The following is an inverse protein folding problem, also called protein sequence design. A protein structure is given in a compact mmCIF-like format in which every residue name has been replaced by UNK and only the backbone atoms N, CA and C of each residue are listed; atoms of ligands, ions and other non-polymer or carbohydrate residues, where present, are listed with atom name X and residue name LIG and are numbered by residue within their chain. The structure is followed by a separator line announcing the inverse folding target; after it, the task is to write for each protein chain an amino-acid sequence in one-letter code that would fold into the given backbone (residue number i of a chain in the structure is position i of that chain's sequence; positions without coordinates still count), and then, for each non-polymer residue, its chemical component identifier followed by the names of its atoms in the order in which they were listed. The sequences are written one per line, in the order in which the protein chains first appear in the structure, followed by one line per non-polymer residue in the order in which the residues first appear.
data_IF_180931600919
#
_entry.id   IF_180931600919
#
_cell.length_a   1.000
_cell.length_b   1.000
_cell.length_c   1.000
_cell.angle_alpha   90.00
_cell.angle_beta   90.00
_cell.angle_gamma   90.00
#
_symmetry.space_group_name_H-M   'P 1'
#
loop_
_entity.id
_entity.type
_entity.pdbx_description
1 polymer ?
#
# COMPACT_ATOMS: atom_id res chain seq x y z
N UNK A 1 -71.97 16.69 -4.62
CA UNK A 1 -70.52 16.97 -5.04
C UNK A 1 -69.64 16.56 -3.74
N UNK A 2 -69.53 15.54 -4.14
CA UNK A 2 -68.62 14.63 -3.01
C UNK A 2 -67.53 13.73 -4.20
N UNK A 3 -65.82 13.64 -3.98
CA UNK A 3 -65.00 12.60 -4.02
C UNK A 3 -64.36 13.50 -3.03
N UNK A 4 -63.57 13.08 -1.90
CA UNK A 4 -62.71 11.38 -1.75
C UNK A 4 -61.25 11.26 -2.12
N UNK A 5 -61.42 12.19 -0.68
CA UNK A 5 -60.19 12.22 0.39
C UNK A 5 -59.98 10.50 0.42
N UNK A 6 -58.89 9.96 -0.61
CA UNK A 6 -58.31 8.68 -0.05
C UNK A 6 -57.37 8.73 -1.22
N UNK A 7 -55.96 8.44 0.02
CA UNK A 7 -54.79 7.28 -0.34
C UNK A 7 -54.29 7.13 -1.89
N UNK A 8 -53.15 7.81 -1.73
CA UNK A 8 -52.20 7.45 -2.64
C UNK A 8 -51.00 7.19 -2.23
N UNK A 9 -50.45 7.63 -0.88
CA UNK A 9 -49.25 7.96 -0.12
C UNK A 9 -48.43 6.70 0.66
N UNK A 10 -49.23 5.50 0.75
CA UNK A 10 -49.17 4.09 1.17
C UNK A 10 -48.51 3.34 0.77
N UNK A 11 -48.43 3.04 -0.45
CA UNK A 11 -48.11 2.04 -1.74
C UNK A 11 -46.62 2.25 -2.35
N UNK A 12 -45.57 2.84 -2.12
CA UNK A 12 -44.47 3.10 -2.19
C UNK A 12 -43.31 2.80 -1.42
N UNK A 13 -42.78 2.26 -0.12
CA UNK A 13 -42.43 1.94 0.72
C UNK A 13 -42.33 0.78 1.02
N UNK A 14 -42.94 -0.44 0.22
CA UNK A 14 -43.06 -1.59 0.56
C UNK A 14 -41.91 -2.35 -0.56
N UNK A 15 -40.94 -1.85 -1.14
CA UNK A 15 -40.29 -2.92 -2.19
C UNK A 15 -38.54 -2.41 -1.44
N UNK A 16 -38.30 -2.57 -0.50
CA UNK A 16 -36.96 -2.40 0.33
C UNK A 16 -37.05 -3.45 1.43
N UNK A 17 -36.86 -4.67 0.95
CA UNK A 17 -36.13 -5.72 1.75
C UNK A 17 -35.18 -6.08 0.36
N UNK A 18 -33.89 -6.57 0.82
CA UNK A 18 -33.72 -7.20 1.79
C UNK A 18 -31.58 -7.08 2.22
N UNK A 19 -31.28 -5.35 1.54
CA UNK A 19 -30.14 -5.41 1.54
C UNK A 19 -29.50 -4.40 3.04
N UNK A 20 -30.71 -4.18 3.32
CA UNK A 20 -30.16 -3.41 4.90
C UNK A 20 -29.64 -4.21 5.90
N UNK A 21 -30.13 -5.26 6.13
CA UNK A 21 -28.88 -6.29 6.60
C UNK A 21 -27.49 -6.57 6.37
N UNK A 22 -27.16 -6.60 5.09
CA UNK A 22 -26.39 -7.02 4.21
C UNK A 22 -25.48 -5.88 4.71
N UNK A 23 -25.97 -4.50 4.23
CA UNK A 23 -24.93 -3.41 4.34
C UNK A 23 -24.76 -3.06 5.26
N UNK A 24 -25.49 -2.96 6.54
CA UNK A 24 -25.25 -2.62 8.10
C UNK A 24 -24.10 -4.15 8.16
N UNK A 25 -23.64 -5.15 7.92
CA UNK A 25 -22.61 -6.19 7.69
C UNK A 25 -21.60 -5.50 7.35
N UNK A 26 -22.01 -5.20 6.44
CA UNK A 26 -20.71 -4.44 5.02
C UNK A 26 -19.79 -3.72 5.79
N UNK A 27 -20.75 -2.62 6.40
CA UNK A 27 -20.14 -0.88 7.09
C UNK A 27 -19.78 -2.30 8.32
N UNK A 28 -20.20 -2.92 9.31
CA UNK A 28 -19.38 -2.85 10.21
C UNK A 28 -18.06 -4.01 10.20
N UNK A 29 -18.23 -4.56 9.09
CA UNK A 29 -16.66 -4.95 8.37
C UNK A 29 -15.91 -4.08 7.96
N UNK A 30 -16.52 -3.30 7.50
CA UNK A 30 -15.43 -2.09 6.60
C UNK A 30 -14.56 -0.96 8.06
N UNK A 31 -15.66 -1.08 9.06
CA UNK A 31 -15.26 -0.62 10.49
C UNK A 31 -13.48 -1.38 11.03
N UNK A 32 -13.85 -2.58 11.06
CA UNK A 32 -12.85 -3.66 11.71
C UNK A 32 -12.05 -3.41 10.33
N UNK A 33 -11.80 -3.50 9.55
CA UNK A 33 -10.75 -3.43 8.31
C UNK A 33 -10.18 -2.28 8.59
N UNK A 34 -10.83 -0.75 9.01
CA UNK A 34 -9.90 -0.08 8.95
C UNK A 34 -9.40 0.43 10.33
N UNK A 35 -9.99 -0.19 11.26
CA UNK A 35 -9.48 -0.42 12.64
C UNK A 35 -8.42 -1.14 12.69
N UNK A 36 -8.37 -2.64 11.73
CA UNK A 36 -6.91 -3.10 11.84
C UNK A 36 -5.82 -2.82 11.28
N UNK A 37 -5.36 -1.52 11.24
CA UNK A 37 -4.16 -0.57 11.17
C UNK A 37 -4.55 0.12 11.73
N UNK A 38 -3.00 -0.02 12.52
CA UNK A 38 -2.20 1.31 13.36
C UNK A 38 -2.19 2.28 12.64
N UNK A 39 -2.54 4.06 13.03
CA UNK A 39 -2.56 4.94 12.55
C UNK A 39 -1.16 5.45 11.90
N UNK A 40 -0.21 4.76 12.96
CA UNK A 40 1.60 4.47 12.06
C UNK A 40 1.87 4.20 11.12
N UNK A 41 0.69 2.69 10.93
CA UNK A 41 1.03 2.34 9.43
C UNK A 41 0.29 2.85 8.36
N UNK A 42 -0.65 3.39 8.40
CA UNK A 42 -1.28 3.99 7.79
C UNK A 42 -1.10 5.35 7.34
N UNK A 43 -0.29 6.16 7.89
CA UNK A 43 0.65 6.98 7.41
C UNK A 43 1.82 7.27 6.54
N UNK A 44 2.76 5.53 6.88
CA UNK A 44 3.80 5.35 6.66
C UNK A 44 3.34 5.03 4.88
N UNK A 45 2.16 3.94 5.01
CA UNK A 45 1.84 3.70 3.46
C UNK A 45 0.99 4.96 2.65
N UNK A 46 0.80 6.24 3.26
CA UNK A 46 0.34 7.65 2.52
C UNK A 46 1.68 7.91 1.74
N UNK A 47 2.44 8.18 2.83
CA UNK A 47 3.58 8.90 2.40
C UNK A 47 4.36 8.20 1.53
N UNK A 48 4.53 6.95 1.61
CA UNK A 48 4.85 5.56 0.63
C UNK A 48 3.90 5.72 -0.59
N UNK A 49 2.83 6.01 -1.05
CA UNK A 49 2.21 5.91 -2.16
C UNK A 49 2.51 7.54 -2.84
N UNK A 50 2.60 8.49 -1.91
CA UNK A 50 2.64 9.78 -2.12
C UNK A 50 3.62 9.88 -3.47
N UNK A 51 4.84 9.20 -2.71
CA UNK A 51 6.76 9.44 -3.54
C UNK A 51 6.42 8.18 -4.90
N UNK A 52 5.55 7.27 -4.53
CA UNK A 52 5.41 6.17 -5.53
C UNK A 52 4.36 7.25 -7.01
N UNK A 53 3.06 7.84 -6.64
CA UNK A 53 2.82 9.26 -7.55
C UNK A 53 4.25 10.02 -8.25
N UNK A 54 4.44 10.37 -7.60
CA UNK A 54 5.45 11.70 -7.49
C UNK A 54 6.47 10.83 -8.94
N UNK A 55 7.15 9.67 -8.32
CA UNK A 55 7.68 8.90 -9.78
C UNK A 55 7.53 8.93 -10.67
N UNK A 56 6.23 8.24 -10.32
CA UNK A 56 5.12 7.60 -12.01
C UNK A 56 4.68 8.99 -12.27
N UNK A 57 4.81 9.96 -12.20
CA UNK A 57 4.17 11.46 -12.78
C UNK A 57 5.59 11.65 -13.49
N UNK A 58 6.77 11.66 -13.30
CA UNK A 58 8.08 12.02 -13.66
C UNK A 58 8.92 11.19 -14.76
N UNK A 59 8.09 9.60 -14.48
CA UNK A 59 8.93 8.81 -15.64
C UNK A 59 7.64 8.46 -16.22
N UNK A 60 6.07 9.70 -16.62
CA UNK A 60 5.09 9.01 -17.16
C UNK A 60 4.88 7.75 -17.19
N UNK A 61 4.65 7.22 -15.90
CA UNK A 61 3.52 6.02 -15.64
C UNK A 61 2.36 6.25 -15.72
N UNK A 62 1.40 5.03 -15.32
CA UNK A 62 0.25 5.16 -14.94
C UNK A 62 0.07 4.86 -13.35
N UNK A 63 0.19 5.92 -12.84
CA UNK A 63 0.24 5.53 -10.69
C UNK A 63 -0.75 4.67 -10.63
N UNK A 64 -1.82 4.57 -11.38
CA UNK A 64 -3.44 3.94 -10.75
C UNK A 64 -3.61 2.44 -11.63
N UNK A 65 -2.24 2.17 -12.23
CA UNK A 65 -2.47 0.64 -13.34
C UNK A 65 -1.13 0.90 -13.44
N UNK A 66 0.13 0.18 -12.26
CA UNK A 66 1.08 0.02 -12.74
C UNK A 66 1.15 -1.18 -13.53
N UNK A 67 2.26 -1.02 -14.63
CA UNK A 67 2.99 -2.48 -14.95
C UNK A 67 4.02 -3.04 -13.74
N UNK A 68 4.09 -4.36 -14.08
CA UNK A 68 4.69 -4.79 -12.97
C UNK A 68 6.35 -4.05 -13.51
N UNK A 69 7.05 -3.82 -14.71
CA UNK A 69 7.82 -3.68 -15.03
C UNK A 69 8.01 -2.13 -14.43
N UNK A 70 7.17 -1.34 -14.59
CA UNK A 70 7.36 -0.30 -13.98
C UNK A 70 7.42 -0.26 -12.25
N UNK A 71 6.98 -0.95 -11.62
CA UNK A 71 7.23 -1.25 -9.95
C UNK A 71 8.10 -1.45 -9.66
N UNK A 72 8.95 -2.64 -10.81
CA UNK A 72 10.40 -3.33 -10.73
C UNK A 72 11.42 -2.11 -10.98
N UNK A 73 11.29 -0.69 -11.76
CA UNK A 73 12.22 -0.14 -12.10
C UNK A 73 12.54 1.29 -10.98
N UNK A 74 10.69 1.26 -10.27
CA UNK A 74 10.75 2.30 -9.06
C UNK A 74 11.62 1.73 -7.80
N UNK A 75 11.47 -0.22 -7.67
CA UNK A 75 11.96 -0.58 -6.42
C UNK A 75 13.52 -0.81 -6.61
N UNK A 76 13.77 -0.37 -7.82
CA UNK A 76 15.62 -0.27 -8.17
C UNK A 76 15.61 0.95 -8.02
N UNK A 77 15.44 1.88 -8.44
CA UNK A 77 15.48 3.40 -8.07
C UNK A 77 15.52 3.35 -6.51
N UNK A 78 14.78 3.16 -5.45
CA UNK A 78 14.50 3.13 -4.20
C UNK A 78 15.96 2.38 -3.72
N UNK A 79 16.47 1.37 -4.47
CA UNK A 79 17.88 0.72 -3.86
C UNK A 79 18.47 1.40 -4.41
N UNK A 80 18.74 1.95 -4.98
CA UNK A 80 19.90 3.13 -5.73
C UNK A 80 20.21 4.34 -5.27
N UNK A 81 18.73 4.95 -4.34
CA UNK A 81 18.55 6.01 -3.40
C UNK A 81 19.16 5.52 -1.56
N UNK A 82 19.98 4.18 -1.99
CA UNK A 82 20.06 3.64 -0.32
C UNK A 82 18.95 3.11 0.71
N UNK A 83 17.77 2.99 -0.10
CA UNK A 83 16.51 2.41 0.73
C UNK A 83 16.98 1.19 1.03
N UNK A 84 16.69 0.90 2.66
CA UNK A 84 16.43 -0.43 2.77
C UNK A 84 15.66 -1.31 2.58
N UNK A 85 15.92 -2.55 1.87
CA UNK A 85 15.13 -3.64 1.79
C UNK A 85 13.40 -3.50 2.28
N UNK A 86 13.74 -3.17 4.08
CA UNK A 86 12.12 -2.77 4.34
C UNK A 86 11.25 -1.93 3.84
N UNK A 87 11.98 -0.65 4.06
CA UNK A 87 11.54 0.80 3.11
C UNK A 87 10.97 0.16 1.60
N UNK A 88 11.38 -0.90 0.79
CA UNK A 88 11.59 -0.74 -0.04
C UNK A 88 9.98 -1.76 -0.63
N UNK A 89 10.12 -3.18 0.72
CA UNK A 89 8.78 -3.95 0.57
C UNK A 89 7.58 -2.84 1.53
N UNK A 90 7.51 -2.02 2.15
CA UNK A 90 6.77 -1.06 2.60
C UNK A 90 6.33 -0.51 1.44
N UNK A 91 7.06 -0.10 0.48
CA UNK A 91 6.86 1.11 -0.68
C UNK A 91 5.54 0.02 -2.08
N UNK A 92 6.68 -0.99 -1.92
CA UNK A 92 5.42 -2.29 -2.71
C UNK A 92 4.02 -2.79 -2.16
N UNK A 93 3.96 -2.82 -1.31
CA UNK A 93 2.64 -3.14 -0.21
C UNK A 93 1.65 -1.70 -0.08
N UNK A 94 2.45 -0.56 -0.44
CA UNK A 94 1.57 0.38 -0.50
C UNK A 94 1.07 0.99 -1.44
N UNK A 95 1.83 0.37 -2.84
CA UNK A 95 1.21 0.77 -4.22
C UNK A 95 0.19 -0.82 -4.68
N UNK A 96 0.56 -1.87 -4.02
CA UNK A 96 -0.28 -2.51 -4.35
C UNK A 96 -1.71 -2.53 -3.09
N UNK A 97 -1.87 -2.22 -2.15
CA UNK A 97 -3.17 -1.89 -1.56
C UNK A 97 -3.65 -0.75 -2.53
N UNK A 98 -3.01 0.96 -2.77
CA UNK A 98 -3.47 1.59 -3.70
C UNK A 98 -3.96 1.14 -4.82
N UNK A 99 -3.43 -0.11 -5.66
CA UNK A 99 -4.16 -0.62 -6.45
C UNK A 99 -5.32 -1.45 -6.94
N UNK A 100 -5.17 -2.54 -5.34
CA UNK A 100 -6.48 -3.18 -5.13
C UNK A 100 -8.04 -2.29 -5.24
N UNK A 101 -7.33 -1.09 -4.38
CA UNK A 101 -8.33 0.10 -4.22
C UNK A 101 -8.92 0.69 -5.83
N UNK A 102 -8.35 0.68 -7.10
CA UNK A 102 -8.80 0.87 -8.16
C UNK A 102 -8.87 -0.30 -9.14
N UNK A 103 -9.47 -1.68 -8.24
CA UNK A 103 -9.39 -2.57 -9.11
C UNK A 103 -8.31 -3.33 -9.71
N UNK A 104 -7.25 -3.13 -9.26
CA UNK A 104 -5.98 -3.50 -10.14
C UNK A 104 -5.46 -4.45 -8.86
N UNK A 105 -4.75 -5.68 -9.15
CA UNK A 105 -3.97 -6.77 -8.82
C UNK A 105 -2.68 -6.34 -8.99
N UNK A 106 -1.69 -6.08 -8.55
CA UNK A 106 0.23 -6.53 -8.52
C UNK A 106 0.22 -7.64 -7.77
N UNK A 107 0.78 -8.49 -8.86
CA UNK A 107 1.38 -9.89 -8.01
C UNK A 107 2.59 -9.79 -7.60
N UNK A 108 3.36 -10.13 -6.15
CA UNK A 108 4.15 -10.01 -6.26
C UNK A 108 5.47 -10.69 -6.65
N UNK A 109 4.52 -12.41 -6.92
CA UNK A 109 5.46 -12.94 -7.24
C UNK A 109 5.97 -12.92 -9.07
N UNK A 110 5.13 -11.70 -9.74
CA UNK A 110 5.57 -11.87 -11.31
C UNK A 110 7.01 -11.59 -11.33
N UNK A 111 8.11 -12.03 -12.39
CA UNK A 111 9.16 -12.25 -12.56
C UNK A 111 10.19 -10.52 -12.31
N UNK A 112 9.48 -9.69 -13.25
CA UNK A 112 10.28 -8.24 -13.19
C UNK A 112 10.16 -7.88 -11.25
N UNK A 113 9.14 -8.38 -10.83
CA UNK A 113 8.81 -7.44 -9.36
C UNK A 113 10.13 -8.27 -8.64
N UNK A 114 9.56 -9.94 -8.13
CA UNK A 114 10.44 -11.25 -7.69
C UNK A 114 12.21 -10.87 -7.91
N UNK A 115 12.26 -10.98 -9.61
CA UNK A 115 13.95 -10.84 -9.72
C UNK A 115 14.72 -9.58 -9.32
N UNK A 116 14.26 -8.56 -9.26
CA UNK A 116 14.28 -7.12 -9.21
C UNK A 116 14.63 -7.55 -7.03
N UNK A 117 13.74 -8.00 -6.27
CA UNK A 117 13.75 -7.70 -4.97
C UNK A 117 14.74 -8.97 -4.53
N UNK A 118 14.56 -9.93 -5.06
CA UNK A 118 16.24 -10.93 -5.24
C UNK A 118 17.38 -10.17 -5.41
N UNK A 119 17.37 -9.39 -6.62
CA UNK A 119 18.90 -8.69 -6.57
C UNK A 119 19.18 -7.71 -5.56
N UNK A 120 18.28 -7.18 -5.47
CA UNK A 120 18.48 -5.67 -3.91
C UNK A 120 18.98 -6.30 -2.66
N UNK A 121 18.45 -7.85 -2.67
CA UNK A 121 18.62 -8.31 -1.26
C UNK A 121 19.57 -8.45 -1.31
N UNK A 122 20.44 -9.62 -2.53
CA UNK A 122 21.78 -9.82 -2.76
C UNK A 122 22.60 -8.59 -2.37
N UNK A 123 22.51 -7.51 -3.03
CA UNK A 123 23.41 -6.11 -2.92
C UNK A 123 23.16 -5.93 -1.62
N UNK A 124 21.70 -5.79 -0.69
CA UNK A 124 22.54 -5.05 0.45
C UNK A 124 22.78 -6.45 1.38
N UNK A 125 22.68 -7.57 1.28
CA UNK A 125 23.36 -8.37 2.00
C UNK A 125 25.42 -8.31 1.97
N UNK A 126 25.62 -8.37 0.58
CA UNK A 126 27.13 -7.56 0.56
C UNK A 126 27.51 -6.24 1.09
N UNK A 127 26.67 -5.68 1.03
CA UNK A 127 27.05 -4.45 1.60
C UNK A 127 27.26 -4.37 3.24
N UNK A 128 26.47 -5.13 3.64
CA UNK A 128 26.52 -5.62 5.29
C UNK A 128 27.92 -6.33 5.69
N UNK A 129 28.23 -7.06 4.66
CA UNK A 129 29.26 -7.85 5.27
C UNK A 129 30.32 -7.47 4.98
N UNK A 130 30.48 -6.15 4.23
CA UNK A 130 31.65 -5.17 3.84
C UNK A 130 32.16 -3.66 5.29
N UNK A 131 31.26 -4.10 5.53
CA UNK A 131 30.95 -3.42 7.09
C UNK A 131 31.75 -4.42 8.47
N UNK A 132 32.98 -4.12 8.38
CA UNK A 132 33.74 -4.70 9.31
C UNK A 132 33.54 -4.85 10.87
N UNK A 133 33.09 -5.32 11.45
CA UNK A 133 32.77 -5.72 13.02
C UNK A 133 33.47 -4.44 13.63
N UNK A 134 32.44 -3.51 14.03
CA UNK A 134 33.62 -2.83 15.34
C UNK A 134 33.68 -3.28 16.36
N UNK A 135 34.93 -3.85 16.75
CA UNK A 135 35.64 -4.51 18.21
C UNK A 135 34.69 -3.03 19.22
N UNK A 136 34.95 -3.77 20.06
CA UNK A 136 34.30 -3.00 21.84
C UNK A 136 35.58 -2.12 22.27
N UNK A 137 36.88 -2.33 21.69
CA UNK A 137 37.86 -1.72 22.01
C UNK A 137 38.07 -0.37 21.05
N UNK A 138 37.78 -0.21 19.79
CA UNK A 138 37.53 0.58 18.72
C UNK A 138 36.96 1.50 18.91
N UNK A 139 35.28 1.18 19.34
CA UNK A 139 34.37 1.90 20.24
C UNK A 139 34.67 3.00 21.10
N UNK A 140 35.25 2.23 22.15
CA UNK A 140 35.64 3.07 23.25
C UNK A 140 36.48 3.97 22.82
N UNK A 141 37.53 3.69 22.11
CA UNK A 141 38.56 5.05 22.08
C UNK A 141 38.40 6.19 20.94
N UNK A 142 36.68 5.73 20.32
CA UNK A 142 36.02 7.11 20.06
C UNK A 142 35.31 7.84 20.35
N UNK A 143 35.14 7.45 21.70
CA UNK A 143 34.19 8.27 23.02
C UNK A 143 34.67 8.92 23.60
N UNK A 144 35.57 8.73 24.04
CA UNK A 144 36.88 9.28 25.06
C UNK A 144 37.56 10.12 23.75
N UNK A 145 37.75 10.60 22.89
CA UNK A 145 38.50 11.91 22.48
C UNK A 145 37.82 12.91 22.32
#
# INVERSE_FOLDING_TARGET
MSDAFSSQADTELADKAPNGALDLAIQKAQHFTDAARSDGTQRVYGEARAKWGEWAGLHHTAPHAPTPEAIAAYLAALARDGKSLSSINIALSAIQRACRAHGCIIDRKHPAIADTLRGIARRAAKAIDRAEALDLPTLKRLVTA
#
